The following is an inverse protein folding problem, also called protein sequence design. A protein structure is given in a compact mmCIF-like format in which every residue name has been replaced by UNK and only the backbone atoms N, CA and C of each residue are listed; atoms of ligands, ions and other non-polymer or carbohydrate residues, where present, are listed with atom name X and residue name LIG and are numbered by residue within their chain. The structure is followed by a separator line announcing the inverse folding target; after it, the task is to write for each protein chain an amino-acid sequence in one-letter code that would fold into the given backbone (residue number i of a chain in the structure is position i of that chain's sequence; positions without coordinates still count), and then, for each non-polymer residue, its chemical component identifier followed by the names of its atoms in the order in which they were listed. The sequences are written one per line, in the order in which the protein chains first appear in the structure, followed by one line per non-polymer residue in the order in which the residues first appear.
data_IF_451393541722
#
_entry.id   IF_451393541722
#
_cell.length_a   1.000
_cell.length_b   1.000
_cell.length_c   1.000
_cell.angle_alpha   90.00
_cell.angle_beta   90.00
_cell.angle_gamma   90.00
#
_symmetry.space_group_name_H-M   'P 1'
#
loop_
_entity.id
_entity.type
_entity.pdbx_description
1 polymer ?
#
# COMPACT_ATOMS: atom_id res chain seq x y z
N UNK A 1 -13.33 10.85 34.38
CA UNK A 1 -13.54 9.59 33.13
C UNK A 1 -14.38 10.07 32.25
N UNK A 2 -14.65 10.94 32.18
CA UNK A 2 -15.77 11.58 30.69
C UNK A 2 -14.66 11.71 29.77
N UNK A 3 -13.47 12.43 29.84
CA UNK A 3 -12.40 12.88 29.13
C UNK A 3 -11.89 11.99 28.53
N UNK A 4 -11.73 10.49 29.14
CA UNK A 4 -10.43 9.15 28.47
C UNK A 4 -11.29 8.47 27.43
N UNK A 5 -13.09 8.28 28.18
CA UNK A 5 -14.07 7.82 27.50
C UNK A 5 -14.22 8.32 26.13
N UNK A 6 -14.32 9.77 26.11
CA UNK A 6 -13.90 10.59 24.97
C UNK A 6 -13.06 10.64 23.88
N UNK A 7 -11.71 10.22 24.28
CA UNK A 7 -10.67 10.19 23.71
C UNK A 7 -10.62 8.52 23.04
N UNK A 8 -10.91 7.49 23.77
CA UNK A 8 -11.20 6.25 22.87
C UNK A 8 -12.45 5.85 22.09
N UNK A 9 -13.29 7.13 22.31
CA UNK A 9 -14.47 6.02 21.26
C UNK A 9 -13.93 7.46 19.99
N UNK A 10 -13.19 8.27 20.03
CA UNK A 10 -12.52 9.18 18.93
C UNK A 10 -11.36 8.50 18.23
N UNK A 11 -10.87 7.75 19.38
CA UNK A 11 -10.02 7.07 18.53
C UNK A 11 -10.20 5.56 17.86
N UNK A 12 -11.34 4.92 18.51
CA UNK A 12 -11.97 3.80 18.29
C UNK A 12 -12.74 4.36 16.37
N UNK A 13 -12.94 5.04 16.35
CA UNK A 13 -13.87 5.86 14.88
C UNK A 13 -12.70 6.26 14.02
N UNK A 14 -11.49 6.56 14.64
CA UNK A 14 -10.55 7.04 13.68
C UNK A 14 -9.90 5.03 13.32
N UNK A 15 -9.81 4.55 14.18
CA UNK A 15 -9.59 3.21 13.44
C UNK A 15 -10.37 2.04 12.84
N UNK A 16 -11.24 2.54 12.98
CA UNK A 16 -12.64 2.25 12.07
C UNK A 16 -12.61 2.58 10.57
N UNK A 17 -12.16 4.02 10.52
CA UNK A 17 -12.03 4.70 9.45
C UNK A 17 -10.76 4.33 8.85
N UNK A 18 -9.51 4.03 9.37
CA UNK A 18 -8.20 3.56 8.75
C UNK A 18 -8.62 2.10 8.25
N UNK A 19 -9.79 1.00 8.89
CA UNK A 19 -9.60 -0.47 8.76
C UNK A 19 -10.67 -0.54 7.29
N UNK A 20 -11.62 0.93 7.21
CA UNK A 20 -11.80 0.69 5.60
C UNK A 20 -11.28 1.11 4.84
N UNK A 21 -10.63 2.49 4.96
CA UNK A 21 -9.37 3.26 4.06
C UNK A 21 -8.37 1.82 3.56
N UNK A 22 -7.63 1.11 4.53
CA UNK A 22 -7.14 -0.48 4.21
C UNK A 22 -7.61 -1.11 3.43
N UNK A 23 -9.02 -1.81 3.54
CA UNK A 23 -9.70 -2.41 2.96
C UNK A 23 -9.81 -2.40 1.05
N UNK A 24 -10.66 -0.75 1.84
CA UNK A 24 -10.19 0.07 -0.19
C UNK A 24 -8.82 0.09 -0.68
N UNK A 25 -7.60 -0.05 -0.33
CA UNK A 25 -6.48 -0.30 -0.70
C UNK A 25 -6.22 -1.39 -1.49
N UNK A 26 -6.12 -2.68 -0.34
CA UNK A 26 -6.27 -3.88 -0.63
C UNK A 26 -7.07 -4.11 -2.27
N UNK A 27 -8.56 -3.23 -1.97
CA UNK A 27 -9.14 -4.15 -3.48
C UNK A 27 -8.56 -3.16 -4.82
N UNK A 28 -8.08 -2.00 -4.83
CA UNK A 28 -7.85 -1.15 -5.63
C UNK A 28 -6.15 -1.83 -6.23
N UNK A 29 -5.45 -2.49 -5.44
CA UNK A 29 -4.40 -3.81 -5.17
C UNK A 29 -4.45 -4.85 -6.04
N UNK A 30 -5.64 -5.40 -5.69
CA UNK A 30 -6.17 -6.78 -6.31
C UNK A 30 -6.51 -6.51 -7.50
N UNK A 31 -6.88 -5.46 -7.97
CA UNK A 31 -7.59 -5.11 -9.56
C UNK A 31 -6.19 -5.51 -11.05
N UNK A 32 -6.47 -5.66 -11.71
CA UNK A 32 -5.47 -6.21 -12.91
C UNK A 32 -5.12 -4.80 -13.28
N UNK A 33 -5.22 -3.63 -13.60
CA UNK A 33 -4.52 -2.54 -13.66
C UNK A 33 -5.18 -1.31 -12.25
N UNK A 34 -3.63 -1.00 -12.02
CA UNK A 34 -3.70 -0.25 -10.47
C UNK A 34 -3.58 1.31 -10.85
N UNK A 35 -4.36 1.58 -10.31
CA UNK A 35 -4.50 3.01 -10.20
C UNK A 35 -3.66 3.94 -9.69
N UNK A 36 -2.16 4.61 -10.09
CA UNK A 36 -1.26 5.30 -9.23
C UNK A 36 -2.15 6.25 -8.63
N UNK A 37 -3.10 6.63 -9.00
CA UNK A 37 -3.52 8.61 -8.54
C UNK A 37 -4.81 7.98 -7.23
N UNK A 38 -5.13 7.14 -7.39
CA UNK A 38 -6.71 6.77 -6.35
C UNK A 38 -5.40 5.78 -5.47
N UNK A 39 -4.63 5.79 -5.94
CA UNK A 39 -3.52 4.70 -4.31
C UNK A 39 -2.72 6.06 -3.57
N UNK A 40 -2.30 6.59 -4.30
CA UNK A 40 -1.26 7.85 -3.88
C UNK A 40 -2.63 8.67 -2.50
N UNK A 41 -3.70 8.57 -3.20
CA UNK A 41 -5.45 9.56 -2.22
C UNK A 41 -5.34 8.62 -1.18
N UNK A 42 -5.42 7.13 -1.34
CA UNK A 42 -5.39 6.33 0.03
C UNK A 42 -3.73 6.67 0.78
N UNK A 43 -3.28 6.64 0.69
CA UNK A 43 -1.78 7.05 1.00
C UNK A 43 -1.83 7.86 1.59
N UNK A 44 -2.64 9.04 1.22
CA UNK A 44 -2.12 10.20 2.05
C UNK A 44 -3.14 10.29 3.18
N UNK A 45 -4.38 9.60 2.57
CA UNK A 45 -5.35 9.67 4.06
C UNK A 45 -4.76 8.46 4.73
N UNK A 46 -4.27 7.56 4.49
CA UNK A 46 -3.77 6.41 5.77
C UNK A 46 -2.71 7.17 6.72
N UNK A 47 -2.06 8.18 5.84
CA UNK A 47 -1.18 8.98 6.77
C UNK A 47 -1.13 9.93 7.75
N UNK A 48 -2.68 10.88 6.73
CA UNK A 48 -3.66 11.73 8.14
C UNK A 48 -3.66 10.87 8.94
N UNK A 49 -4.67 9.49 9.05
CA UNK A 49 -5.21 8.55 9.79
C UNK A 49 -4.11 8.19 10.85
N UNK A 50 -3.46 7.83 10.54
CA UNK A 50 -2.22 7.56 11.11
C UNK A 50 -1.68 8.83 12.26
N UNK A 51 -1.23 9.51 11.28
CA UNK A 51 -0.67 11.06 12.50
C UNK A 51 -2.06 11.43 13.95
N UNK A 52 -3.21 11.35 13.37
CA UNK A 52 -4.39 11.84 14.39
C UNK A 52 -4.37 10.72 15.12
N UNK A 53 -4.17 9.29 14.45
CA UNK A 53 -4.50 7.97 15.93
C UNK A 53 -3.10 8.31 16.84
N UNK A 54 -2.25 8.64 16.35
CA UNK A 54 -0.22 8.63 17.33
C UNK A 54 -1.18 9.86 18.16
N UNK A 55 -1.87 11.09 17.68
CA UNK A 55 -2.33 12.10 18.48
C UNK A 55 -3.00 11.44 19.84
N UNK A 56 -3.90 10.47 19.52
CA UNK A 56 -5.30 10.78 20.76
C UNK A 56 -4.64 9.48 21.62
N UNK A 57 -3.68 8.29 20.90
CA UNK A 57 -2.76 7.63 21.59
C UNK A 57 -1.91 8.59 23.13
N UNK A 58 -1.07 9.52 22.58
CA UNK A 58 -0.22 10.30 23.37
C UNK A 58 -1.59 11.18 24.46
N UNK A 59 -2.45 11.67 23.92
CA UNK A 59 -3.27 11.94 24.83
C UNK A 59 -4.05 11.24 25.56
N UNK A 60 -4.28 9.72 25.20
CA UNK A 60 -4.71 8.81 25.61
C UNK A 60 -3.47 8.47 27.44
N UNK A 61 -2.26 8.48 26.89
CA UNK A 61 -1.77 8.21 27.84
C UNK A 61 -1.22 9.52 29.15
N UNK A 62 -1.72 10.51 28.62
CA UNK A 62 -1.47 11.84 29.26
C UNK A 62 -2.63 11.57 30.36
N UNK A 63 -4.02 11.34 29.98
CA UNK A 63 -5.43 10.88 30.58
C UNK A 63 -5.15 9.79 31.68
N UNK A 64 -4.40 8.72 30.92
CA UNK A 64 -3.96 7.70 31.96
C UNK A 64 -3.53 8.25 32.92
N UNK A 65 -2.01 8.85 32.74
CA UNK A 65 -1.01 9.02 34.13
C UNK A 65 -1.75 10.44 34.67
N UNK A 66 -2.65 11.28 34.40
CA UNK A 66 -3.64 11.99 35.35
C UNK A 66 -4.39 11.13 35.82
N UNK A 67 -5.17 10.47 35.59
CA UNK A 67 -6.27 9.55 36.10
C UNK A 67 -5.43 8.16 37.00
N UNK A 68 -4.09 8.23 37.11
CA UNK A 68 -3.32 6.93 37.57
C UNK A 68 -4.08 5.40 37.31
N UNK A 69 -5.20 5.47 35.92
CA UNK A 69 -4.95 3.82 35.82
C UNK A 69 -4.30 4.01 34.61
N UNK A 70 -4.17 2.39 34.38
CA UNK A 70 -3.18 1.76 33.27
C UNK A 70 -4.17 0.63 32.51
N UNK A 71 -4.83 1.16 31.03
CA UNK A 71 -5.17 -0.28 30.09
C UNK A 71 -4.60 -1.24 30.65
N UNK A 72 -5.13 -2.70 30.42
CA UNK A 72 -6.51 -2.51 30.64
C UNK A 72 -8.08 -2.33 31.43
N UNK A 73 -7.71 -1.52 32.45
CA UNK A 73 -8.73 -1.12 32.76
C UNK A 73 -9.87 -1.63 33.70
N UNK A 74 -9.30 -2.41 34.38
CA UNK A 74 -9.95 -3.65 35.04
C UNK A 74 -10.96 -3.65 35.76
N UNK A 75 -11.12 -2.39 36.17
CA UNK A 75 -12.40 -1.76 37.22
C UNK A 75 -13.61 -1.41 36.21
N UNK A 76 -13.23 -1.09 35.31
CA UNK A 76 -14.39 -0.35 34.36
C UNK A 76 -14.80 -1.24 33.30
N UNK A 77 -15.76 -2.39 33.32
CA UNK A 77 -16.06 -2.65 31.54
C UNK A 77 -16.42 -2.30 30.82
N UNK A 78 -17.18 -1.17 30.11
CA UNK A 78 -17.16 -0.40 29.38
C UNK A 78 -16.06 -0.22 28.76
N UNK A 79 -14.51 0.55 29.11
CA UNK A 79 -13.49 0.73 28.86
C UNK A 79 -12.94 0.01 28.57
N UNK A 80 -12.79 -1.27 29.13
CA UNK A 80 -12.14 -2.56 28.42
C UNK A 80 -12.77 -2.73 27.59
N UNK A 81 -13.87 -3.20 27.55
CA UNK A 81 -14.46 -3.65 25.91
C UNK A 81 -13.73 -2.72 24.76
N UNK A 82 -14.36 -1.58 24.92
CA UNK A 82 -13.28 -0.31 24.12
C UNK A 82 -12.06 -0.33 23.56
N UNK A 83 -10.97 -0.75 24.32
CA UNK A 83 -9.72 -1.07 24.40
C UNK A 83 -9.30 -2.48 23.53
N UNK A 84 -10.57 -3.41 23.99
CA UNK A 84 -10.33 -4.90 23.29
C UNK A 84 -10.41 -4.59 21.96
N UNK A 85 -11.69 -3.87 21.48
CA UNK A 85 -12.31 -3.50 20.19
C UNK A 85 -10.98 -2.55 19.67
N UNK A 86 -10.56 -1.60 19.87
CA UNK A 86 -8.95 -0.76 19.35
C UNK A 86 -7.92 -1.74 19.26
N UNK A 87 -8.06 -2.87 20.03
CA UNK A 87 -6.81 -3.87 19.55
C UNK A 87 -6.67 -4.91 18.82
N UNK A 88 -8.15 -4.91 18.54
CA UNK A 88 -8.76 -5.94 17.81
C UNK A 88 -8.84 -5.50 16.09
N UNK A 89 -8.89 -4.13 16.11
CA UNK A 89 -8.83 -2.98 14.69
C UNK A 89 -7.37 -2.92 14.46
N UNK A 90 -6.47 -2.95 15.32
CA UNK A 90 -4.95 -2.48 15.55
C UNK A 90 -4.54 -3.76 15.13
N UNK A 91 -4.63 -4.85 15.60
CA UNK A 91 -4.44 -6.02 14.56
C UNK A 91 -4.74 -6.48 13.06
N UNK A 92 -5.76 -5.95 13.23
CA UNK A 92 -6.77 -6.60 11.32
C UNK A 92 -5.62 -5.36 10.57
N UNK A 93 -6.07 -4.05 11.23
CA UNK A 93 -5.31 -3.25 10.49
C UNK A 93 -3.70 -3.44 9.90
N UNK A 94 -3.15 -4.17 10.95
CA UNK A 94 -1.71 -4.61 10.75
C UNK A 94 -1.20 -5.64 9.92
N UNK A 95 -2.53 -6.57 9.47
CA UNK A 95 -2.73 -7.18 8.70
C UNK A 95 -2.92 -7.20 7.15
N UNK A 96 -4.19 -5.97 7.23
CA UNK A 96 -4.02 -5.51 6.41
C UNK A 96 -3.01 -5.11 4.74
N UNK A 97 -2.47 -3.66 6.19
CA UNK A 97 -0.79 -3.27 5.81
C UNK A 97 -0.16 -3.89 5.36
N UNK A 98 0.36 -5.45 5.42
CA UNK A 98 0.90 -6.60 5.10
C UNK A 98 0.60 -7.22 4.20
N UNK A 99 -0.64 -7.08 3.82
CA UNK A 99 -1.24 -7.74 2.24
C UNK A 99 -1.25 -6.67 1.63
N UNK A 100 -1.29 -5.09 1.69
CA UNK A 100 -0.79 -4.33 0.74
C UNK A 100 0.75 -4.27 0.53
N UNK A 101 1.29 -4.36 0.94
CA UNK A 101 2.68 -4.61 0.96
C UNK A 101 2.89 -5.64 0.00
N UNK A 102 2.75 -7.27 0.66
CA UNK A 102 2.84 -7.96 -0.49
C UNK A 102 2.55 -8.11 -1.74
N UNK A 103 1.26 -7.24 -1.89
CA UNK A 103 0.52 -7.30 -3.54
C UNK A 103 1.54 -6.27 -4.43
N UNK A 104 1.71 -5.14 -3.12
CA UNK A 104 2.80 -4.07 -4.58
C UNK A 104 4.28 -4.48 -4.66
N UNK A 105 4.83 -5.31 -3.40
CA UNK A 105 5.77 -6.05 -3.98
C UNK A 105 5.86 -6.53 -5.66
N UNK A 106 4.65 -7.30 -5.85
CA UNK A 106 4.44 -8.79 -6.49
C UNK A 106 3.83 -7.74 -8.00
N UNK A 107 3.61 -6.33 -7.78
CA UNK A 107 3.26 -5.54 -8.82
C UNK A 107 4.51 -4.97 -9.50
N UNK A 108 5.25 -4.10 -8.67
CA UNK A 108 6.73 -4.11 -8.74
C UNK A 108 7.60 -4.78 -8.91
N UNK A 109 7.75 -6.51 -8.76
CA UNK A 109 8.29 -7.32 -9.74
C UNK A 109 8.12 -7.77 -11.18
N UNK A 110 6.31 -7.35 -11.08
CA UNK A 110 5.64 -8.11 -12.53
C UNK A 110 6.62 -7.00 -13.49
N UNK A 111 6.52 -5.30 -12.97
CA UNK A 111 7.17 -4.75 -13.81
C UNK A 111 8.33 -4.40 -14.48
N UNK A 112 8.95 -4.91 -13.26
CA UNK A 112 10.36 -4.76 -13.77
C UNK A 112 10.97 -5.68 -14.58
N UNK A 113 10.60 -7.24 -14.21
CA UNK A 113 10.31 -8.21 -15.09
C UNK A 113 10.02 -7.99 -17.00
N UNK A 114 9.02 -7.37 -16.94
CA UNK A 114 8.38 -6.16 -18.31
C UNK A 114 9.21 -5.65 -18.64
N UNK A 115 9.90 -4.75 -17.76
CA UNK A 115 11.02 -4.26 -18.54
C UNK A 115 12.41 -4.77 -18.76
N UNK A 116 12.49 -5.43 -18.18
CA UNK A 116 13.97 -6.17 -18.28
C UNK A 116 13.73 -6.80 -19.82
N UNK A 117 12.36 -7.55 -20.35
CA UNK A 117 12.51 -8.36 -21.03
C UNK A 117 12.16 -6.90 -21.99
N UNK A 118 11.49 -5.79 -21.91
CA UNK A 118 10.99 -4.95 -23.38
C UNK A 118 12.64 -4.47 -23.55
N UNK A 119 13.60 -4.21 -22.59
CA UNK A 119 14.79 -3.56 -22.56
C UNK A 119 15.50 -4.82 -23.55
N UNK A 120 15.04 -5.84 -23.39
CA UNK A 120 15.63 -6.87 -24.47
C UNK A 120 15.56 -6.69 -25.85
N UNK A 121 14.07 -6.95 -25.80
CA UNK A 121 13.46 -6.82 -27.17
C UNK A 121 13.93 -5.01 -28.01
N UNK A 122 14.50 -4.66 -27.23
CA UNK A 122 14.54 -2.87 -27.90
C UNK A 122 16.12 -3.00 -28.57
N UNK A 123 17.33 -4.04 -27.62
CA UNK A 123 18.50 -4.76 -27.98
C UNK A 123 18.26 -5.33 -29.57
N UNK A 124 17.41 -5.71 -30.25
CA UNK A 124 17.21 -6.18 -31.06
C UNK A 124 16.73 -5.92 -32.03
N UNK A 125 16.41 -4.23 -31.69
CA UNK A 125 15.09 -3.73 -33.01
C UNK A 125 16.18 -2.99 -33.67
N UNK A 126 17.50 -2.64 -34.23
CA UNK A 126 18.51 -1.90 -34.58
C UNK A 126 18.72 -2.73 -36.41
N UNK A 127 17.63 -3.39 -36.65
CA UNK A 127 17.61 -3.43 -38.05
C UNK A 127 17.12 -1.58 -38.96
N UNK A 128 18.04 -1.42 -39.41
CA UNK A 128 18.01 0.30 -39.80
C UNK A 128 19.10 1.10 -38.86
N UNK A 129 19.72 1.35 -38.73
CA UNK A 129 21.18 2.73 -38.24
C UNK A 129 20.46 3.12 -39.95
N UNK A 130 20.84 4.74 -39.70
CA UNK A 130 20.44 5.60 -39.85
C UNK A 130 21.90 6.10 -41.08
N UNK A 131 23.25 5.61 -41.33
CA UNK A 131 23.96 5.42 -41.68
C UNK A 131 24.01 3.95 -42.45
N UNK A 132 23.65 4.10 -43.85
CA UNK A 132 23.55 3.44 -45.00
C UNK A 132 24.95 2.90 -45.03
N UNK A 133 25.82 1.90 -44.59
CA UNK A 133 26.66 1.21 -44.87
C UNK A 133 26.58 -0.48 -44.40
N UNK A 134 26.37 -0.79 -45.76
CA UNK A 134 26.64 -2.36 -45.73
C UNK A 134 27.51 -3.04 -45.54
N UNK A 135 28.35 -4.10 -45.16
CA UNK A 135 29.42 -4.77 -44.78
C UNK A 135 29.00 -6.14 -44.15
N UNK A 136 27.68 -6.51 -44.33
CA UNK A 136 27.28 -7.98 -43.73
C UNK A 136 27.10 -8.80 -45.21
N UNK A 137 28.04 -9.30 -45.34
CA UNK A 137 28.51 -10.65 -46.73
C UNK A 137 26.77 -11.24 -46.04
N UNK A 138 25.77 -11.47 -46.89
CA UNK A 138 24.49 -11.84 -47.27
C UNK A 138 25.09 -13.32 -47.64
N UNK A 139 25.43 -14.40 -47.15
CA UNK A 139 25.18 -15.73 -47.58
C UNK A 139 23.61 -16.35 -47.90
N UNK A 140 22.39 -15.89 -48.56
CA UNK A 140 21.45 -16.56 -48.70
C UNK A 140 21.01 -16.45 -50.22
N UNK A 141 21.09 -17.40 -50.70
CA UNK A 141 20.27 -17.98 -51.91
C UNK A 141 19.26 -16.68 -52.47
N UNK A 142 20.07 -16.23 -53.36
CA UNK A 142 19.34 -15.48 -54.84
C UNK A 142 18.25 -15.94 -55.18
N UNK A 143 16.87 -15.81 -55.09
CA UNK A 143 16.09 -16.62 -56.35
C UNK A 143 15.87 -15.17 -56.92
N UNK A 144 16.36 -15.70 -58.16
CA UNK A 144 15.99 -14.75 -59.31
C UNK A 144 14.76 -14.57 -60.29
N UNK A 145 13.75 -13.70 -60.17
CA UNK A 145 12.67 -13.84 -60.82
C UNK A 145 13.55 -12.63 -61.84
N UNK A 146 13.09 -13.08 -63.08
CA UNK A 146 13.91 -12.36 -64.38
C UNK A 146 11.91 -12.25 -64.79
N UNK A 147 11.83 -10.86 -65.50
CA UNK A 147 11.13 -10.16 -66.45
C UNK A 147 11.67 -9.79 -67.47
#
# INVERSE_FOLDING_TARGET
MEALSAVLTQLQTLMDELADTLTEEVSQLSQARVNPVSLQVISDNKSRLLSSIDFYDEKRKEEEKRCQTQAPYPHECPLTGQWEHIVQVVKRSSQLNQKSFQLLNLHLQRVNEFKVLMDKASGTQTLYGEGGNNNGTFTGKAMSISV
#
